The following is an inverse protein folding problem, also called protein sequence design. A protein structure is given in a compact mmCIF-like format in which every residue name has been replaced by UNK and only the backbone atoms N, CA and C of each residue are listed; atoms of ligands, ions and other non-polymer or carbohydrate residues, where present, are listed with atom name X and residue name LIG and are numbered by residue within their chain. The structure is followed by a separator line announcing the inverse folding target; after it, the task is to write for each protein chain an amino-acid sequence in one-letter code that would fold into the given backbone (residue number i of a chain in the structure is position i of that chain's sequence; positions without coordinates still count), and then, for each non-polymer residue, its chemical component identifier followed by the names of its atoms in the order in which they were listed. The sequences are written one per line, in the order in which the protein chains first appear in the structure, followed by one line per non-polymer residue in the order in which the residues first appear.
data_IF_503725245040
#
_entry.id   IF_503725245040
#
_cell.length_a   1.000
_cell.length_b   1.000
_cell.length_c   1.000
_cell.angle_alpha   90.00
_cell.angle_beta   90.00
_cell.angle_gamma   90.00
#
_symmetry.space_group_name_H-M   'P 1'
#
loop_
_entity.id
_entity.type
_entity.pdbx_description
1 polymer ?
#
# COMPACT_ATOMS: atom_id res chain seq x y z
N UNK A 1 -4.29 2.15 17.43
CA UNK A 1 -4.29 2.56 16.22
C UNK A 1 -3.81 3.81 15.80
N UNK A 2 -3.08 4.81 14.96
CA UNK A 2 -3.45 5.99 15.27
C UNK A 2 -4.08 6.54 14.06
N UNK A 3 -4.32 7.84 14.23
CA UNK A 3 -5.48 8.21 12.42
C UNK A 3 -4.48 7.89 11.10
N UNK A 4 -3.78 8.00 10.97
CA UNK A 4 -2.43 8.22 9.97
C UNK A 4 -2.27 6.41 9.43
N UNK A 5 -2.46 5.44 10.16
CA UNK A 5 -2.26 4.18 9.71
C UNK A 5 -3.81 3.86 9.60
N UNK A 6 -4.87 4.13 10.41
CA UNK A 6 -6.23 4.18 9.93
C UNK A 6 -6.44 4.40 8.27
N UNK A 7 -5.82 5.98 7.98
CA UNK A 7 -6.51 6.35 6.69
C UNK A 7 -5.44 5.75 5.65
N UNK A 8 -4.36 5.35 6.07
CA UNK A 8 -3.58 4.19 5.13
C UNK A 8 -4.11 2.66 4.75
N UNK A 9 -4.79 2.03 5.78
CA UNK A 9 -5.12 0.83 5.92
C UNK A 9 -6.30 1.08 5.00
N UNK A 10 -7.37 2.32 5.18
CA UNK A 10 -8.76 2.62 4.27
C UNK A 10 -8.48 2.39 2.80
N UNK A 11 -7.78 3.06 2.64
CA UNK A 11 -6.60 3.51 1.02
C UNK A 11 -6.38 2.25 0.63
N UNK A 12 -5.56 1.28 0.89
CA UNK A 12 -4.59 0.06 0.52
C UNK A 12 -6.28 -0.47 0.23
N UNK A 13 -7.10 -0.82 1.17
CA UNK A 13 -8.26 -1.78 1.01
C UNK A 13 -9.19 -1.01 -0.59
N UNK A 14 -9.70 0.49 -0.47
CA UNK A 14 -10.26 0.88 -1.25
C UNK A 14 -9.23 0.82 -2.57
N UNK A 15 -8.26 0.87 -3.08
CA UNK A 15 -7.04 0.73 -4.38
C UNK A 15 -7.67 -1.06 -4.76
N UNK A 16 -7.24 -1.52 -3.53
CA UNK A 16 -7.53 -2.92 -4.15
C UNK A 16 -9.22 -3.37 -4.72
N UNK A 17 -9.97 -2.99 -4.32
CA UNK A 17 -11.19 -2.99 -4.12
C UNK A 17 -11.58 -2.24 -5.45
N UNK A 18 -11.21 -1.18 -5.63
CA UNK A 18 -10.84 -0.69 -7.27
C UNK A 18 -10.52 -1.71 -8.40
N UNK A 19 -9.34 -2.29 -7.80
CA UNK A 19 -8.78 -3.24 -8.86
C UNK A 19 -9.93 -4.70 -8.79
N UNK A 20 -10.79 -4.41 -8.70
CA UNK A 20 -11.36 -6.13 -8.47
C UNK A 20 -11.21 -7.02 -7.40
N UNK A 21 -10.45 -7.03 -6.44
CA UNK A 21 -10.03 -7.83 -5.58
C UNK A 21 -11.16 -8.20 -4.83
N UNK A 22 -11.23 -9.22 -4.30
CA UNK A 22 -12.67 -9.88 -4.14
C UNK A 22 -12.95 -9.90 -2.33
N UNK A 23 -14.05 -9.61 -2.00
CA UNK A 23 -14.52 -8.99 -0.49
C UNK A 23 -13.22 -10.08 0.23
N UNK A 24 -13.68 -11.21 0.21
CA UNK A 24 -13.23 -12.53 0.82
C UNK A 24 -11.29 -12.40 0.67
N UNK A 25 -11.16 -11.98 -0.05
CA UNK A 25 -9.40 -12.09 0.25
C UNK A 25 -9.10 -10.56 0.43
N UNK A 26 -9.85 -9.12 0.56
CA UNK A 26 -9.84 -8.37 1.34
C UNK A 26 -9.58 -8.62 2.85
N UNK A 27 -11.01 -9.56 3.44
CA UNK A 27 -11.07 -9.93 4.80
C UNK A 27 -9.72 -10.74 5.01
N UNK A 28 -8.95 -11.48 4.55
CA UNK A 28 -7.88 -12.63 4.66
C UNK A 28 -6.82 -11.36 4.94
N UNK A 29 -6.68 -10.46 3.78
CA UNK A 29 -5.34 -9.33 4.13
C UNK A 29 -5.56 -8.15 5.31
N UNK A 30 -6.90 -8.06 5.65
CA UNK A 30 -7.29 -7.44 7.17
C UNK A 30 -7.00 -8.27 8.90
N UNK A 31 -6.95 -9.86 8.44
CA UNK A 31 -6.58 -10.72 9.28
C UNK A 31 -5.29 -10.94 9.34
N UNK A 32 -4.47 -10.84 8.52
CA UNK A 32 -2.69 -10.44 8.46
C UNK A 32 -2.30 -11.39 7.42
N UNK A 33 -3.05 -12.11 6.12
CA UNK A 33 -2.82 -12.81 5.32
C UNK A 33 -1.48 -12.11 4.35
N UNK A 34 -0.73 -12.27 4.21
CA UNK A 34 0.46 -11.75 2.79
C UNK A 34 -0.17 -11.33 2.21
N UNK A 35 -0.26 -10.68 1.44
CA UNK A 35 -0.56 -9.57 0.38
C UNK A 35 0.48 -10.35 -0.88
N UNK A 36 1.66 -10.26 -0.90
CA UNK A 36 2.55 -10.53 -1.48
C UNK A 36 3.70 -11.64 -0.86
N UNK A 37 4.27 -12.44 -2.03
CA UNK A 37 5.06 -13.53 -1.78
C UNK A 37 4.80 -15.06 -1.96
N UNK A 38 5.37 -16.16 -1.08
CA UNK A 38 5.12 -17.16 -2.11
C UNK A 38 3.61 -17.85 -1.20
N UNK A 39 2.46 -17.45 -0.50
CA UNK A 39 1.88 -17.35 0.16
C UNK A 39 1.12 -16.37 -0.20
N UNK A 40 1.69 -15.46 -0.50
CA UNK A 40 0.35 -13.77 -0.65
C UNK A 40 -0.50 -14.10 -1.95
N UNK A 41 -1.39 -13.45 -1.16
CA UNK A 41 -3.48 -13.41 -1.73
C UNK A 41 -2.97 -12.29 -3.21
N UNK A 42 -2.25 -11.85 -3.26
CA UNK A 42 -2.37 -10.84 -4.63
C UNK A 42 -1.54 -11.65 -5.65
N UNK A 43 -1.81 -11.26 -7.08
CA UNK A 43 -0.95 -11.54 -7.66
C UNK A 43 0.20 -10.26 -8.10
N UNK A 44 0.84 -9.74 -9.34
CA UNK A 44 1.59 -9.21 -9.78
C UNK A 44 0.79 -8.10 -9.94
N UNK A 45 -0.54 -8.15 -11.02
CA UNK A 45 -1.09 -7.23 -11.60
C UNK A 45 -1.86 -6.35 -10.30
N UNK A 46 -1.97 -6.78 -9.36
CA UNK A 46 -3.17 -5.91 -7.89
C UNK A 46 -1.81 -5.41 -7.08
N UNK A 47 -0.39 -6.22 -7.16
CA UNK A 47 0.68 -5.11 -6.82
C UNK A 47 1.12 -4.20 -6.92
N UNK A 48 1.62 -4.89 -8.61
CA UNK A 48 1.66 -3.33 -9.44
C UNK A 48 0.59 -2.18 -9.67
N UNK A 49 -0.36 -2.81 -9.42
CA UNK A 49 -1.63 -1.28 -9.69
C UNK A 49 -1.58 -1.21 -8.20
N UNK A 50 -1.70 -1.40 -6.86
CA UNK A 50 -1.29 -0.89 -5.74
C UNK A 50 -0.28 -0.06 -5.50
N UNK A 51 1.02 -0.44 -6.14
CA UNK A 51 2.29 0.45 -6.06
C UNK A 51 1.88 1.98 -6.84
N UNK A 52 1.04 1.64 -8.02
CA UNK A 52 1.15 2.99 -8.99
C UNK A 52 0.04 3.87 -8.55
N UNK A 53 -1.24 3.34 -7.47
CA UNK A 53 -1.99 4.32 -6.89
C UNK A 53 -1.11 4.92 -5.98
N UNK A 54 -0.45 4.15 -4.79
CA UNK A 54 0.25 4.94 -3.81
C UNK A 54 1.32 5.80 -4.79
N UNK A 55 2.10 6.00 -5.75
CA UNK A 55 2.95 6.52 -6.00
C UNK A 55 2.42 7.84 -6.89
N UNK A 56 1.18 7.51 -7.45
CA UNK A 56 -0.03 9.02 -7.37
C UNK A 56 0.37 9.86 -6.37
N UNK A 57 -0.32 9.23 -5.13
CA UNK A 57 -1.16 9.90 -4.00
C UNK A 57 0.06 10.82 -3.63
N UNK A 58 1.20 9.88 -3.19
CA UNK A 58 2.45 10.50 -2.73
C UNK A 58 3.63 11.47 -3.42
N UNK A 59 3.71 11.45 -5.13
CA UNK A 59 4.15 12.47 -5.80
C UNK A 59 2.87 13.05 -5.97
N UNK A 60 2.12 13.46 -6.07
CA UNK A 60 0.66 14.77 -5.88
C UNK A 60 1.12 16.01 -4.18
N UNK A 61 1.68 14.96 -3.71
CA UNK A 61 1.67 15.43 -2.37
C UNK A 61 3.00 16.29 -2.15
N UNK A 62 3.91 15.76 -3.02
CA UNK A 62 5.46 16.17 -3.23
C UNK A 62 5.68 16.85 -3.81
N UNK A 63 6.11 18.14 -3.75
CA UNK A 63 6.55 19.44 -4.16
C UNK A 63 7.76 19.13 -5.31
N UNK A 64 8.67 18.13 -4.44
CA UNK A 64 9.92 18.08 -5.17
C UNK A 64 10.73 17.50 -6.35
N UNK A 65 9.60 17.01 -7.06
CA UNK A 65 9.20 16.23 -8.51
C UNK A 65 10.01 14.86 -8.00
N UNK A 66 10.32 14.51 -7.16
CA UNK A 66 10.57 12.59 -7.26
C UNK A 66 10.10 11.76 -7.71
N UNK A 67 10.30 10.96 -7.90
CA UNK A 67 9.48 9.64 -8.14
C UNK A 67 9.32 8.58 -7.69
N UNK A 68 7.58 8.02 -6.23
CA UNK A 68 7.72 7.43 -5.59
C UNK A 68 8.97 5.95 -6.35
N UNK A 69 8.98 5.89 -6.82
CA UNK A 69 9.54 4.55 -7.18
C UNK A 69 11.08 4.53 -7.03
N UNK A 70 11.66 6.05 -6.93
CA UNK A 70 13.11 6.27 -6.50
C UNK A 70 13.28 5.40 -5.48
N UNK A 71 12.48 5.84 -4.89
CA UNK A 71 12.78 5.61 -2.98
C UNK A 71 12.33 4.15 -2.67
N UNK A 72 11.73 3.36 -3.92
CA UNK A 72 11.63 1.77 -3.53
C UNK A 72 13.28 1.21 -3.81
N UNK A 73 13.07 0.74 -2.73
CA UNK A 73 14.78 -0.48 -2.55
C UNK A 73 14.55 -1.46 -2.57
N UNK A 74 15.66 -2.43 -2.72
CA UNK A 74 15.51 -4.29 -2.87
C UNK A 74 14.94 -4.48 -1.76
N UNK A 75 14.35 -3.97 -1.00
CA UNK A 75 13.18 -4.30 0.20
C UNK A 75 11.99 -4.00 0.07
N UNK A 76 11.67 -3.61 -1.22
CA UNK A 76 10.19 -3.46 -1.59
C UNK A 76 8.95 -4.64 -1.11
N UNK A 77 9.65 -6.23 -1.49
CA UNK A 77 8.77 -6.90 -1.28
C UNK A 77 8.90 -7.18 0.04
N UNK A 78 8.99 -6.97 1.11
CA UNK A 78 9.06 -7.10 2.70
C UNK A 78 8.48 -5.75 3.18
N UNK A 79 8.72 -4.89 2.56
CA UNK A 79 7.57 -3.74 3.01
C UNK A 79 6.07 -3.60 2.26
N UNK A 80 6.07 -4.28 0.83
CA UNK A 80 4.80 -4.56 0.44
C UNK A 80 4.19 -6.07 0.91
N UNK A 81 4.88 -6.59 1.45
CA UNK A 81 4.38 -8.42 2.37
C UNK A 81 3.36 -8.90 2.64
N UNK A 82 2.44 -7.86 3.59
CA UNK A 82 1.51 -7.55 4.28
C UNK A 82 0.75 -6.00 4.54
N UNK A 83 -0.71 -6.28 5.11
CA UNK A 83 -0.85 -4.66 5.33
C UNK A 83 -0.31 -3.90 6.35
N UNK A 84 0.38 -4.75 7.77
CA UNK A 84 1.36 -4.27 8.87
C UNK A 84 2.29 -3.46 8.58
N UNK A 85 3.09 -4.37 7.48
CA UNK A 85 4.29 -3.96 6.87
C UNK A 85 4.17 -2.83 6.15
N UNK A 86 2.91 -2.65 5.27
CA UNK A 86 2.65 -1.77 4.38
C UNK A 86 2.39 -0.27 4.93
N UNK A 87 1.83 -0.33 6.11
CA UNK A 87 1.07 0.48 6.81
C UNK A 87 2.30 1.35 7.51
N UNK A 88 3.17 0.69 8.22
CA UNK A 88 4.47 1.09 8.62
C UNK A 88 5.43 1.18 7.95
N UNK A 89 6.00 1.38 6.63
CA UNK A 89 6.41 2.03 5.48
C UNK A 89 6.10 3.07 5.39
N UNK A 90 4.90 3.39 4.63
CA UNK A 90 3.97 4.64 4.49
C UNK A 90 3.76 5.29 5.53
N UNK A 91 3.84 5.21 6.84
CA UNK A 91 3.37 6.28 7.78
C UNK A 91 5.00 6.70 8.27
N UNK A 92 6.07 5.90 8.27
CA UNK A 92 7.51 6.62 8.66
C UNK A 92 7.84 7.24 7.17
N UNK A 93 8.07 7.02 5.92
CA UNK A 93 8.65 7.23 5.10
C UNK A 93 8.01 8.27 4.71
N UNK A 94 6.16 8.81 4.26
CA UNK A 94 5.19 9.35 3.78
C UNK A 94 4.63 10.10 4.95
N UNK A 95 4.33 10.05 6.31
CA UNK A 95 3.57 10.37 7.17
C UNK A 95 3.34 11.91 6.89
N UNK A 96 3.77 12.63 6.05
CA UNK A 96 3.44 13.60 5.22
C UNK A 96 2.22 13.99 4.28
N UNK A 97 2.49 12.86 3.90
CA UNK A 97 0.71 12.61 2.73
C UNK A 97 -0.45 12.36 3.19
N UNK A 98 -1.47 13.03 3.32
CA UNK A 98 -2.81 12.44 3.48
C UNK A 98 -3.75 11.41 2.15
N UNK A 99 -3.42 10.56 2.87
CA UNK A 99 -4.23 8.94 1.97
C UNK A 99 -5.55 8.91 2.56
N UNK A 100 -6.52 10.13 3.15
CA UNK A 100 -7.96 10.22 3.46
C UNK A 100 -8.47 10.73 2.06
N UNK A 101 -7.90 11.09 0.81
CA UNK A 101 -8.42 11.99 0.05
C UNK A 101 -9.09 11.09 -0.69
#
# INVERSE_FOLDING_TARGET
MNLLQSNIEEFILSSLRRMGVEASTLDAIMDGAEMYGPTGVLDSVHLVGLLSDIGDVVESADTSGGSFFDILDSDLFLQFKNLESTKTFLSERFGYVNFSA
#
